data_IF_694721827834
#
_entry.id   IF_694721827834
#
_cell.length_a   1.000
_cell.length_b   1.000
_cell.length_c   1.000
_cell.angle_alpha   90.00
_cell.angle_beta   90.00
_cell.angle_gamma   90.00
#
_symmetry.space_group_name_H-M   'P 1'
#
loop_
_entity.id
_entity.type
_entity.pdbx_description
1 polymer ?
#
# COMPACT_ATOMS: atom_id res chain seq x y z
N UNK A 1 4.10 34.89 -0.68
CA UNK A 1 3.30 33.45 -0.09
C UNK A 1 3.15 32.72 -1.33
N UNK A 2 3.35 32.76 -2.37
CA UNK A 2 2.81 32.03 -3.68
C UNK A 2 4.17 31.39 -3.87
N UNK A 3 5.33 32.43 -4.00
CA UNK A 3 6.40 31.35 -4.50
C UNK A 3 7.45 30.64 -3.13
N UNK A 4 6.52 31.06 -2.21
CA UNK A 4 7.43 29.83 -0.88
C UNK A 4 6.59 28.52 -1.08
N UNK A 5 5.19 28.75 -1.17
CA UNK A 5 4.36 27.89 -1.16
C UNK A 5 4.69 26.50 -2.23
N UNK A 6 5.41 27.38 -3.45
CA UNK A 6 5.43 26.44 -4.37
C UNK A 6 7.06 26.06 -4.06
N UNK A 7 8.30 26.54 -3.43
CA UNK A 7 9.22 26.00 -3.64
C UNK A 7 8.87 24.80 -2.35
N UNK A 8 8.00 24.71 -1.09
CA UNK A 8 7.70 23.97 -0.33
C UNK A 8 7.24 22.80 -1.02
N UNK A 9 6.45 23.27 -2.09
CA UNK A 9 6.28 21.78 -2.52
C UNK A 9 6.52 21.04 -3.89
N UNK A 10 8.00 21.68 -4.07
CA UNK A 10 8.59 21.03 -4.56
C UNK A 10 9.45 20.06 -3.79
N UNK A 11 10.42 21.05 -2.59
CA UNK A 11 10.85 20.26 -1.80
C UNK A 11 10.43 18.72 -0.73
N UNK A 12 8.89 18.56 -1.32
CA UNK A 12 8.35 17.80 -0.62
C UNK A 12 7.95 17.03 -1.69
N UNK A 13 8.31 16.59 -2.52
CA UNK A 13 8.06 15.85 -3.65
C UNK A 13 8.75 14.18 -2.89
N UNK A 14 7.83 13.41 -2.22
CA UNK A 14 8.81 12.32 -1.69
C UNK A 14 8.42 10.92 -3.08
N UNK A 15 9.35 10.51 -3.18
CA UNK A 15 9.90 9.41 -4.54
C UNK A 15 8.27 8.42 -3.86
N UNK A 16 7.00 8.34 -4.86
CA UNK A 16 6.01 7.25 -4.38
C UNK A 16 6.68 6.17 -4.70
N UNK A 17 6.97 5.50 -3.62
CA UNK A 17 7.37 3.92 -3.79
C UNK A 17 6.25 3.74 -4.63
N UNK A 18 6.56 2.59 -5.71
CA UNK A 18 5.60 2.13 -6.68
C UNK A 18 5.12 0.63 -5.90
N UNK A 19 3.66 0.90 -5.25
CA UNK A 19 3.15 -0.07 -4.58
C UNK A 19 2.02 -0.61 -5.35
N UNK A 20 2.37 -1.45 -5.89
CA UNK A 20 0.83 -2.23 -6.73
C UNK A 20 -0.34 -2.38 -5.34
N UNK A 21 -1.39 -1.53 -6.45
CA UNK A 21 -3.02 -1.91 -5.88
C UNK A 21 -3.95 -2.47 -6.86
N UNK A 22 -4.89 -3.16 -6.33
CA UNK A 22 -5.84 -3.84 -7.15
C UNK A 22 -7.51 -3.29 -6.13
N UNK A 23 -7.86 -3.51 -6.59
CA UNK A 23 -9.60 -3.23 -6.48
C UNK A 23 -10.80 -4.39 -6.92
N UNK A 24 -11.33 -5.14 -5.77
CA UNK A 24 -12.09 -6.46 -5.96
C UNK A 24 -13.52 -5.65 -5.67
N UNK A 25 -14.67 -5.18 -6.45
CA UNK A 25 -15.74 -4.83 -5.95
C UNK A 25 -16.87 -6.17 -5.99
N UNK A 26 -16.28 -7.65 -5.74
CA UNK A 26 -17.31 -8.28 -5.18
C UNK A 26 -16.55 -9.08 -4.00
N UNK A 27 -15.24 -8.69 -3.79
CA UNK A 27 -14.82 -9.26 -2.34
C UNK A 27 -15.63 -9.18 -1.00
N UNK A 28 -15.63 -10.04 -0.34
CA UNK A 28 -16.64 -9.57 0.87
C UNK A 28 -15.38 -8.70 1.62
N UNK A 29 -16.16 -8.08 2.83
CA UNK A 29 -15.39 -7.40 3.89
C UNK A 29 -14.84 -8.37 5.05
N UNK A 30 -14.28 -9.57 4.51
CA UNK A 30 -14.28 -10.23 5.48
C UNK A 30 -12.34 -10.73 5.50
N UNK A 31 -11.64 -11.48 6.46
CA UNK A 31 -10.22 -11.69 6.28
C UNK A 31 -10.17 -13.08 7.58
N UNK A 32 -9.89 -13.74 7.08
CA UNK A 32 -9.25 -15.12 8.25
C UNK A 32 -10.88 -15.15 9.29
N UNK A 33 -12.26 -15.04 8.50
CA UNK A 33 -12.84 -15.47 9.19
C UNK A 33 -13.58 -13.67 10.55
N UNK A 34 -12.86 -13.05 10.66
CA UNK A 34 -13.27 -11.54 10.95
C UNK A 34 -13.93 -10.59 10.03
N UNK A 35 -15.34 -9.93 10.46
CA UNK A 35 -15.84 -9.34 9.35
C UNK A 35 -15.12 -7.56 9.70
N UNK A 36 -15.06 -6.76 8.58
CA UNK A 36 -14.32 -5.92 8.48
C UNK A 36 -15.45 -4.79 8.31
N UNK A 37 -15.93 -3.40 9.07
CA UNK A 37 -16.29 -2.70 8.38
C UNK A 37 -15.99 -1.51 7.37
N UNK A 38 -16.84 -0.83 7.19
CA UNK A 38 -16.58 0.15 6.02
C UNK A 38 -15.20 1.16 6.69
N UNK A 39 -14.59 1.56 5.64
CA UNK A 39 -12.88 2.04 6.12
C UNK A 39 -11.77 1.23 7.11
N UNK A 40 -12.39 0.17 7.72
CA UNK A 40 -11.00 -0.80 8.57
C UNK A 40 -10.33 -1.76 7.62
N UNK A 41 -9.38 -1.49 8.08
CA UNK A 41 -8.09 -2.29 7.54
C UNK A 41 -7.33 -3.66 7.90
N UNK A 42 -6.61 -4.39 7.16
CA UNK A 42 -6.11 -5.48 7.80
C UNK A 42 -4.70 -5.45 6.70
N UNK A 43 -4.14 -5.98 7.35
CA UNK A 43 -2.73 -6.90 6.33
C UNK A 43 -2.88 -8.22 6.59
N UNK A 44 -2.88 -8.49 5.28
CA UNK A 44 -2.78 -9.76 4.34
C UNK A 44 -1.30 -10.59 4.95
N UNK A 45 -1.76 -12.05 4.87
CA UNK A 45 -0.58 -12.94 4.50
C UNK A 45 0.51 -12.54 3.64
N UNK A 46 -0.15 -12.00 2.97
CA UNK A 46 0.84 -11.63 1.33
C UNK A 46 1.58 -10.20 1.17
N UNK A 47 1.58 -9.92 2.31
CA UNK A 47 2.13 -8.43 2.94
C UNK A 47 1.30 -7.56 1.83
N UNK A 48 -0.19 -7.25 1.53
CA UNK A 48 -0.97 -6.44 0.98
C UNK A 48 -2.10 -5.77 2.52
N UNK A 49 -1.91 -4.31 2.27
CA UNK A 49 -2.45 -3.86 3.16
C UNK A 49 -4.08 -3.57 2.68
N UNK A 50 -5.27 -4.40 2.78
CA UNK A 50 -6.26 -4.12 2.25
C UNK A 50 -7.26 -3.16 3.05
N UNK A 51 -8.13 -2.92 2.43
CA UNK A 51 -9.43 -2.00 3.21
C UNK A 51 -10.87 -2.67 2.55
N UNK A 52 -11.73 -2.39 3.71
CA UNK A 52 -13.26 -2.54 3.29
C UNK A 52 -13.48 -1.27 2.06
N UNK A 53 -13.77 -0.95 0.88
CA UNK A 53 -14.14 0.10 0.97
C UNK A 53 -16.00 0.15 0.02
N UNK A 54 -16.58 1.14 -0.12
CA UNK A 54 -18.04 1.59 -0.57
C UNK A 54 -17.83 0.75 -2.29
N UNK A 55 -18.70 0.76 -2.65
CA UNK A 55 -20.28 0.39 -2.31
C UNK A 55 -20.32 -1.29 -1.74
N UNK A 56 -19.20 -2.02 -1.73
CA UNK A 56 -18.96 -2.78 -1.01
C UNK A 56 -17.65 -4.02 -1.58
N UNK A 57 -16.58 -3.69 -1.43
CA UNK A 57 -15.42 -4.22 -2.00
C UNK A 57 -13.93 -4.42 -1.04
N UNK A 58 -13.07 -5.02 -1.84
CA UNK A 58 -11.60 -4.67 -0.69
C UNK A 58 -10.82 -3.89 -2.00
N UNK A 59 -10.13 -3.07 -1.50
CA UNK A 59 -9.17 -2.73 -2.12
C UNK A 59 -7.29 -3.24 -1.62
N UNK A 60 -6.75 -3.71 -2.19
CA UNK A 60 -5.20 -4.00 -1.73
C UNK A 60 -4.26 -3.48 -2.01
N UNK A 61 -3.44 -3.05 -1.59
CA UNK A 61 -2.03 -2.44 -2.10
C UNK A 61 -0.72 -3.18 -1.70
N UNK A 62 0.47 -3.25 -1.85
CA UNK A 62 1.68 -4.32 -1.54
C UNK A 62 2.14 -3.08 -0.49
N UNK A 63 2.62 -3.49 0.56
CA UNK A 63 3.38 -2.84 1.60
C UNK A 63 4.56 -2.85 1.52
N UNK A 64 5.77 -4.08 0.81
CA UNK A 64 6.74 -4.25 0.41
C UNK A 64 7.39 -3.29 -0.29
N UNK A 65 8.63 -2.56 0.54
CA UNK A 65 9.28 -1.54 0.00
C UNK A 65 10.13 -2.11 -1.16
N UNK A 66 9.88 -1.94 -2.24
CA UNK A 66 10.95 -2.34 -3.31
C UNK A 66 11.39 -1.20 -4.02
N UNK A 67 13.17 -1.88 -3.27
CA UNK A 67 14.30 -1.19 -3.30
C UNK A 67 14.61 -0.85 -4.66
N UNK A 68 15.11 0.19 -5.75
CA UNK A 68 14.76 0.51 -6.52
C UNK A 68 16.00 0.44 -7.03
N UNK A 69 17.60 0.95 -6.48
CA UNK A 69 18.52 1.57 -6.36
C UNK A 69 19.48 0.71 -5.56
N UNK A 70 19.91 -0.50 -5.98
CA UNK A 70 20.76 -1.25 -4.94
C UNK A 70 21.71 -2.31 -6.18
N UNK A 71 22.92 -2.34 -5.95
CA UNK A 71 23.77 -3.15 -6.56
C UNK A 71 23.42 -4.40 -7.29
N UNK A 72 23.99 -4.32 -8.32
CA UNK A 72 23.63 -5.82 -9.15
C UNK A 72 24.33 -6.92 -8.50
N UNK A 73 25.00 -7.35 -7.92
CA UNK A 73 25.15 -8.45 -7.02
C UNK A 73 24.22 -8.77 -5.45
N UNK A 74 23.45 -7.82 -5.55
CA UNK A 74 22.38 -8.10 -4.45
C UNK A 74 21.51 -8.34 -4.79
N UNK A 75 20.35 -9.18 -3.96
CA UNK A 75 19.21 -9.78 -4.73
C UNK A 75 18.13 -9.07 -3.52
N UNK A 76 16.85 -8.56 -3.69
CA UNK A 76 15.77 -8.14 -2.64
C UNK A 76 15.28 -9.30 -1.78
N UNK A 77 15.69 -9.36 -0.52
CA UNK A 77 14.80 -10.53 0.12
C UNK A 77 13.84 -10.06 0.74
N UNK A 78 12.74 -10.40 0.93
CA UNK A 78 11.20 -10.11 1.49
C UNK A 78 11.17 -11.07 2.29
N UNK A 79 10.62 -10.58 3.84
CA UNK A 79 10.15 -11.30 5.06
C UNK A 79 8.64 -11.24 5.04
N UNK A 80 8.27 -12.50 4.69
CA UNK A 80 6.64 -12.24 5.00
C UNK A 80 5.77 -12.09 6.32
N UNK A 81 7.11 -12.01 7.33
CA UNK A 81 6.39 -11.82 8.32
C UNK A 81 6.36 -10.24 9.24
N UNK A 82 7.07 -9.56 8.23
CA UNK A 82 7.37 -8.18 8.95
C UNK A 82 7.08 -7.18 7.67
N UNK A 83 6.45 -7.54 6.00
CA UNK A 83 5.95 -6.62 5.46
C UNK A 83 6.60 -5.38 4.83
#
# INVERSE_FOLDING_TARGET
>A
WGRLCLLLSLLLQLPGSQAKCYFQAKAPCEYEGKQFSLGESWLSTNCLLCTCLHPIGVGCCETTQHPIDFPDWCEAHYDSQTC
#
